data_IF_121243564220
#
_entry.id   IF_121243564220
#
_cell.length_a   1.000
_cell.length_b   1.000
_cell.length_c   1.000
_cell.angle_alpha   90.00
_cell.angle_beta   90.00
_cell.angle_gamma   90.00
#
_symmetry.space_group_name_H-M   'P 1'
#
loop_
_entity.id
_entity.type
_entity.pdbx_description
1 polymer ?
#
# COMPACT_ATOMS: atom_id res chain seq x y z
N UNK A 1 34.86 -20.63 8.97
CA UNK A 1 34.85 -19.04 8.17
C UNK A 1 32.94 -18.91 8.69
N UNK A 2 32.50 -18.09 8.87
CA UNK A 2 31.16 -17.54 8.91
C UNK A 2 30.53 -17.25 7.21
N UNK A 3 29.53 -17.79 6.74
CA UNK A 3 29.32 -17.55 5.41
C UNK A 3 28.69 -16.28 5.49
N UNK A 4 29.21 -15.04 5.11
CA UNK A 4 29.00 -13.96 4.80
C UNK A 4 27.92 -13.73 3.85
N UNK A 5 26.50 -14.18 3.60
CA UNK A 5 26.15 -14.53 2.57
C UNK A 5 24.39 -14.18 2.67
N UNK A 6 23.79 -13.40 1.99
CA UNK A 6 22.72 -13.51 2.26
C UNK A 6 21.90 -14.56 1.66
N UNK A 7 20.91 -15.50 2.78
CA UNK A 7 20.37 -16.64 2.12
C UNK A 7 18.98 -16.82 1.44
N UNK A 8 19.07 -17.32 0.11
CA UNK A 8 17.63 -17.45 -0.54
C UNK A 8 16.67 -17.69 0.90
N UNK A 9 16.19 -18.62 1.59
CA UNK A 9 15.34 -18.47 2.58
C UNK A 9 14.96 -17.01 3.32
N UNK A 10 15.89 -16.26 3.62
CA UNK A 10 15.74 -15.01 4.50
C UNK A 10 15.22 -14.27 3.40
N UNK A 11 15.82 -13.92 2.16
CA UNK A 11 15.00 -13.04 1.22
C UNK A 11 13.78 -13.24 0.95
N UNK A 12 12.97 -14.74 1.00
CA UNK A 12 11.88 -15.16 0.79
C UNK A 12 10.65 -14.59 1.89
N UNK A 13 11.60 -15.23 2.93
CA UNK A 13 10.61 -14.63 4.24
C UNK A 13 10.42 -13.27 4.61
N UNK A 14 11.30 -12.36 4.52
CA UNK A 14 11.30 -11.48 4.22
C UNK A 14 10.17 -10.38 2.77
N UNK A 15 10.41 -11.11 1.75
CA UNK A 15 9.62 -11.01 0.68
C UNK A 15 8.09 -11.37 0.67
N UNK A 16 7.61 -12.07 1.50
CA UNK A 16 6.32 -12.91 2.51
C UNK A 16 6.14 -11.56 3.03
N UNK A 17 6.72 -11.08 4.28
CA UNK A 17 6.76 -9.95 5.27
C UNK A 17 6.04 -8.94 4.40
N UNK A 18 6.52 -8.32 3.25
CA UNK A 18 6.25 -7.11 2.69
C UNK A 18 4.96 -7.73 2.02
N UNK A 19 4.58 -8.60 1.12
CA UNK A 19 3.52 -8.77 0.60
C UNK A 19 2.53 -8.81 1.85
N UNK A 20 2.37 -9.08 3.02
CA UNK A 20 1.55 -9.34 4.24
C UNK A 20 0.98 -8.09 4.52
N UNK A 21 2.12 -7.34 4.68
CA UNK A 21 1.61 -5.71 4.63
C UNK A 21 0.97 -5.07 4.11
N UNK A 22 1.19 -5.31 3.00
CA UNK A 22 0.84 -4.79 1.06
C UNK A 22 -0.77 -5.06 1.57
N UNK A 23 -0.80 -6.86 1.51
CA UNK A 23 -2.62 -7.04 1.60
C UNK A 23 -3.19 -6.28 2.53
N UNK A 24 -2.39 -6.37 3.69
CA UNK A 24 -2.98 -5.79 4.60
C UNK A 24 -3.69 -4.01 4.31
N UNK A 25 -2.24 -3.58 4.19
CA UNK A 25 -2.55 -1.74 3.73
C UNK A 25 -3.92 -1.63 2.50
N UNK A 26 -3.87 -2.34 1.64
CA UNK A 26 -4.93 -2.83 0.30
C UNK A 26 -6.23 -2.76 1.24
N UNK A 27 -5.96 -4.06 1.93
CA UNK A 27 -7.22 -4.49 2.92
C UNK A 27 -8.38 -3.50 3.42
N UNK A 28 -7.28 -2.99 4.31
CA UNK A 28 -8.00 -1.78 5.13
C UNK A 28 -8.40 -0.59 4.38
N UNK A 29 -7.93 -0.21 3.06
CA UNK A 29 -8.27 1.29 2.25
C UNK A 29 -9.35 0.54 2.12
N UNK A 30 -9.93 -0.78 1.36
CA UNK A 30 -10.89 -1.08 0.30
C UNK A 30 -11.88 -1.28 1.50
N UNK A 31 -12.06 -1.66 2.58
CA UNK A 31 -12.81 -1.79 4.19
C UNK A 31 -13.27 -0.38 4.17
N UNK A 32 -12.27 0.67 4.19
CA UNK A 32 -12.79 2.27 4.39
C UNK A 32 -13.69 3.07 3.44
N UNK A 33 -13.34 1.86 1.92
CA UNK A 33 -13.91 3.18 0.75
C UNK A 33 -14.93 2.64 0.70
N UNK A 34 -15.53 0.92 0.92
CA UNK A 34 -16.71 0.47 0.93
C UNK A 34 -17.74 1.21 2.11
N UNK A 35 -17.39 1.36 3.13
CA UNK A 35 -18.11 1.63 4.31
C UNK A 35 -18.14 3.22 4.30
N UNK A 36 -17.68 4.06 3.33
CA UNK A 36 -17.33 5.60 3.27
C UNK A 36 -18.46 5.25 2.18
N UNK A 37 -18.69 4.61 1.66
CA UNK A 37 -19.41 5.04 0.35
C UNK A 37 -20.90 4.40 0.71
N UNK A 38 -20.89 3.50 1.54
CA UNK A 38 -22.35 2.79 1.74
C UNK A 38 -22.81 3.58 3.03
N UNK A 39 -22.42 4.73 3.62
CA UNK A 39 -22.70 5.57 4.63
C UNK A 39 -22.93 6.89 3.96
N UNK A 40 -22.63 7.40 2.85
CA UNK A 40 -23.29 8.53 1.94
C UNK A 40 -22.16 9.60 2.93
N UNK A 41 -22.97 10.98 1.99
CA UNK A 41 -22.03 12.42 2.80
C UNK A 41 -22.87 13.02 3.74
N UNK A 42 -22.27 13.10 5.18
CA UNK A 42 -22.84 13.26 6.15
C UNK A 42 -23.43 15.13 6.45
N UNK A 43 -22.63 15.39 4.99
CA UNK A 43 -22.73 16.61 5.02
C UNK A 43 -23.87 17.30 3.88
N UNK A 44 -24.74 17.86 4.12
CA UNK A 44 -25.80 19.02 2.84
C UNK A 44 -25.20 19.59 2.38
N UNK A 45 -26.09 19.88 1.11
CA UNK A 45 -25.78 21.27 0.12
C UNK A 45 -25.50 22.27 0.63
N UNK A 46 -25.54 22.69 1.79
CA UNK A 46 -25.61 24.18 2.03
C UNK A 46 -23.80 25.05 2.31
N UNK A 47 -24.07 25.89 2.76
CA UNK A 47 -22.76 26.60 2.44
C UNK A 47 -21.43 26.17 3.32
N UNK A 48 -21.88 25.79 4.50
CA UNK A 48 -20.85 24.78 5.15
C UNK A 48 -20.37 23.36 4.99
N UNK A 49 -21.32 22.75 3.89
CA UNK A 49 -21.39 21.30 3.74
C UNK A 49 -20.58 21.38 2.24
N UNK A 50 -20.93 22.46 1.27
CA UNK A 50 -19.77 22.99 0.44
C UNK A 50 -17.98 22.84 0.27
N UNK A 51 -18.25 23.53 2.13
CA UNK A 51 -17.17 24.68 1.76
C UNK A 51 -16.28 23.22 2.92
N UNK A 52 -16.55 22.33 3.69
CA UNK A 52 -16.19 21.22 3.81
C UNK A 52 -15.62 20.31 3.01
N UNK A 53 -16.90 19.64 1.81
CA UNK A 53 -16.88 19.14 1.02
C UNK A 53 -15.28 19.72 0.07
N UNK A 54 -15.58 20.89 -0.47
CA UNK A 54 -14.62 20.95 -1.35
C UNK A 54 -13.38 21.90 -1.00
N UNK A 55 -13.70 22.41 0.37
CA UNK A 55 -12.74 23.36 0.82
C UNK A 55 -12.83 24.76 -0.07
N UNK A 56 -11.95 25.38 0.24
CA UNK A 56 -11.21 26.75 -0.17
C UNK A 56 -9.86 26.00 -1.45
N UNK A 57 -10.05 26.48 -2.66
CA UNK A 57 -8.84 25.93 -3.90
C UNK A 57 -9.21 24.64 -3.99
N UNK A 58 -10.14 23.37 -3.99
CA UNK A 58 -10.12 22.64 -3.77
C UNK A 58 -9.54 21.22 -2.85
N UNK A 59 -9.49 21.95 -1.70
CA UNK A 59 -8.34 21.53 -0.63
C UNK A 59 -9.13 21.21 0.72
N UNK A 60 -10.60 20.53 0.34
CA UNK A 60 -11.95 19.82 1.00
C UNK A 60 -11.21 18.63 1.71
N UNK A 61 -12.52 17.85 1.94
CA UNK A 61 -12.30 16.73 2.59
C UNK A 61 -12.23 15.66 1.35
N UNK A 62 -13.01 15.76 -0.07
CA UNK A 62 -13.00 15.05 -1.32
C UNK A 62 -11.52 14.93 -1.20
N UNK A 63 -10.68 16.22 -1.33
CA UNK A 63 -9.22 15.91 -1.86
C UNK A 63 -8.31 15.26 -0.95
N UNK A 64 -8.69 15.18 0.31
CA UNK A 64 -7.68 14.84 1.32
C UNK A 64 -7.82 13.68 1.35
N UNK A 65 -9.46 12.99 1.23
CA UNK A 65 -9.77 11.00 0.81
C UNK A 65 -9.04 11.39 0.09
N UNK A 66 -8.99 11.07 -1.18
CA UNK A 66 -8.28 11.08 -2.85
C UNK A 66 -6.94 11.10 -2.58
N UNK A 67 -5.85 11.85 -1.84
CA UNK A 67 -4.73 12.52 -1.40
C UNK A 67 -4.18 10.64 -0.76
N UNK A 68 -4.99 10.49 0.39
CA UNK A 68 -4.74 9.50 1.26
C UNK A 68 -5.19 8.38 0.86
N UNK A 69 -5.97 8.21 -0.12
CA UNK A 69 -6.36 6.87 -0.59
C UNK A 69 -5.09 6.45 -1.93
N UNK A 70 -4.76 7.14 -2.79
CA UNK A 70 -3.50 7.32 -3.72
C UNK A 70 -2.19 7.35 -2.88
N UNK A 71 -1.93 7.91 -1.84
CA UNK A 71 -0.95 7.49 -1.21
C UNK A 71 -0.70 6.42 -0.60
N UNK A 72 -1.85 5.68 0.12
CA UNK A 72 -1.90 4.02 0.47
C UNK A 72 -1.28 3.67 -0.85
N UNK A 73 -2.13 3.66 -1.67
CA UNK A 73 -2.24 2.71 -2.65
C UNK A 73 -0.32 2.41 -3.15
N UNK A 74 -0.13 3.92 -3.92
CA UNK A 74 1.56 3.86 -3.92
C UNK A 74 2.60 3.18 -3.00
N UNK A 75 2.09 3.37 -1.63
CA UNK A 75 3.00 2.78 -1.10
C UNK A 75 2.81 0.84 -0.51
N UNK A 76 2.15 1.05 -0.80
CA UNK A 76 1.14 -0.31 -1.15
C UNK A 76 1.87 -1.50 -2.25
N UNK A 77 1.68 -0.47 -3.38
CA UNK A 77 2.84 -1.09 -4.39
C UNK A 77 4.16 -1.03 -4.46
N UNK A 78 4.68 0.00 -3.84
CA UNK A 78 6.05 -0.14 -3.33
C UNK A 78 6.48 -1.70 -2.97
N UNK A 79 6.03 -1.93 -1.47
CA UNK A 79 6.15 -2.94 -1.13
C UNK A 79 6.03 -4.40 -2.21
N UNK A 80 4.89 -4.16 -3.00
CA UNK A 80 4.90 -5.80 -3.46
C UNK A 80 6.05 -5.58 -4.63
N UNK A 81 6.41 -4.33 -4.94
CA UNK A 81 7.41 -4.20 -6.01
C UNK A 81 9.05 -4.85 -5.26
N UNK A 82 9.26 -4.17 -3.93
CA UNK A 82 10.42 -5.19 -3.20
C UNK A 82 9.86 -6.42 -2.90
N UNK A 83 9.12 -6.89 -2.69
CA UNK A 83 8.39 -8.79 -2.66
C UNK A 83 9.04 -9.31 -3.74
N UNK A 84 8.64 -8.75 -4.79
CA UNK A 84 9.34 -9.62 -6.39
C UNK A 84 10.21 -9.11 -6.90
N UNK A 85 11.52 -8.16 -6.26
CA UNK A 85 12.33 -8.08 -6.17
C UNK A 85 13.09 -9.28 -5.73
N UNK A 86 13.21 -9.25 -3.75
CA UNK A 86 13.49 -9.99 -3.23
C UNK A 86 13.27 -11.92 -3.98
N UNK A 87 12.34 -11.71 -4.49
CA UNK A 87 11.98 -12.94 -4.56
C UNK A 87 12.86 -13.69 -5.98
N UNK A 88 13.03 -12.61 -6.55
CA UNK A 88 13.59 -12.44 -7.85
C UNK A 88 15.52 -13.03 -7.44
N UNK A 89 15.88 -11.94 -6.83
CA UNK A 89 16.77 -12.36 -5.83
C UNK A 89 17.00 -13.75 -5.39
N UNK A 90 16.60 -13.94 -4.37
CA UNK A 90 16.26 -15.60 -4.40
C UNK A 90 16.62 -16.40 -5.17
N UNK A 91 15.67 -16.86 -6.07
CA UNK A 91 16.03 -17.36 -7.50
C UNK A 91 17.41 -17.28 -8.16
N UNK A 92 17.76 -15.89 -8.49
CA UNK A 92 19.04 -15.65 -9.03
C UNK A 92 20.26 -16.58 -8.36
N UNK A 93 20.26 -16.81 -6.74
CA UNK A 93 21.08 -16.89 -6.30
C UNK A 93 21.15 -18.23 -5.96
N UNK A 94 20.28 -19.31 -5.90
CA UNK A 94 19.89 -20.77 -5.83
C UNK A 94 20.45 -21.17 -7.47
N UNK A 95 20.00 -20.48 -8.32
CA UNK A 95 20.27 -20.99 -9.58
C UNK A 95 21.88 -21.03 -9.80
N UNK A 96 22.56 -19.21 -9.55
CA UNK A 96 23.81 -19.43 -9.19
C UNK A 96 24.73 -20.25 -8.69
N UNK A 97 24.34 -20.72 -7.31
CA UNK A 97 24.87 -22.01 -6.34
C UNK A 97 25.08 -23.32 -6.83
N UNK A 98 24.08 -23.70 -7.67
CA UNK A 98 23.80 -25.09 -8.41
C UNK A 98 24.99 -24.70 -9.76
N UNK A 99 25.52 -23.90 -9.93
CA UNK A 99 26.53 -24.15 -11.39
C UNK A 99 28.24 -24.35 -10.70
#
# INVERSE_FOLDING_TARGET
>A
MPEFGVRPDELRSTADDLADVSSRMKGVMSRLSLNLAAEGAPWGDDDSGRKFRHGDNNNGYESQRDWVEGSVDVKAQLLDQYSEGLRTGANTLEQTDDI
#
